data_IF_155668184076
#
_entry.id   IF_155668184076
#
_cell.length_a   1.000
_cell.length_b   1.000
_cell.length_c   1.000
_cell.angle_alpha   90.00
_cell.angle_beta   90.00
_cell.angle_gamma   90.00
#
_symmetry.space_group_name_H-M   'P 1'
#
loop_
_entity.id
_entity.type
_entity.pdbx_description
1 polymer ?
#
# COMPACT_ATOMS: atom_id res chain seq x y z
N UNK A 1 -6.86 -15.60 -9.40
CA UNK A 1 -5.76 -14.17 -9.05
C UNK A 1 -5.18 -15.42 -8.32
N UNK A 2 -3.61 -14.94 -8.72
CA UNK A 2 -2.22 -15.54 -8.53
C UNK A 2 -2.06 -13.99 -7.66
N UNK A 3 -2.35 -13.82 -6.39
CA UNK A 3 -2.24 -12.40 -5.85
C UNK A 3 -0.63 -12.50 -5.02
N UNK A 4 0.22 -11.87 -5.22
CA UNK A 4 1.52 -11.22 -4.08
C UNK A 4 1.23 -9.88 -3.97
N UNK A 5 2.16 -9.90 -2.47
CA UNK A 5 2.50 -8.72 -1.81
C UNK A 5 4.31 -8.28 -2.25
N UNK A 6 4.39 -7.51 -2.83
CA UNK A 6 5.64 -6.91 -2.98
C UNK A 6 5.71 -5.68 -2.00
N UNK A 7 7.16 -6.22 -0.87
CA UNK A 7 7.16 -4.86 0.03
C UNK A 7 8.54 -4.59 -0.50
N UNK A 8 9.02 -3.46 -0.47
CA UNK A 8 9.63 -2.75 -1.28
C UNK A 8 10.02 -1.52 0.37
N UNK A 9 9.42 -1.20 0.90
CA UNK A 9 9.85 -0.30 2.21
C UNK A 9 10.10 -1.43 3.41
N UNK A 10 11.53 -1.18 4.19
CA UNK A 10 12.27 -0.16 3.89
C UNK A 10 13.59 -0.17 2.77
N UNK A 11 13.54 -0.64 2.33
CA UNK A 11 14.77 -1.12 1.60
C UNK A 11 14.99 0.31 0.55
N UNK A 12 13.70 0.88 0.40
CA UNK A 12 14.23 1.96 -1.08
C UNK A 12 13.42 2.87 -0.18
N UNK A 13 14.57 4.07 0.33
CA UNK A 13 14.24 5.11 1.19
C UNK A 13 13.35 6.44 0.56
N UNK A 14 14.08 6.93 -0.65
CA UNK A 14 13.09 8.07 -1.01
C UNK A 14 13.42 8.23 -2.65
N UNK A 15 12.58 8.46 -3.56
CA UNK A 15 12.71 9.11 -4.94
C UNK A 15 11.77 9.97 -5.18
N UNK A 16 12.28 11.00 -5.77
CA UNK A 16 11.61 11.90 -5.73
C UNK A 16 10.19 12.65 -4.59
N UNK A 17 10.78 12.09 -3.49
CA UNK A 17 9.90 12.78 -2.08
C UNK A 17 8.65 11.75 -2.20
N UNK A 18 8.80 10.76 -3.12
CA UNK A 18 8.07 9.07 -2.70
C UNK A 18 8.75 8.39 -2.34
N UNK A 19 8.06 7.06 -1.23
CA UNK A 19 8.51 6.06 -0.58
C UNK A 19 7.76 5.31 -0.96
N UNK A 20 8.13 4.24 -1.87
CA UNK A 20 7.42 3.14 -2.15
C UNK A 20 6.99 1.98 -0.82
N UNK A 21 6.09 2.08 -0.42
CA UNK A 21 5.49 1.01 0.40
C UNK A 21 5.57 -0.32 0.13
N UNK A 22 4.74 -0.81 -0.72
CA UNK A 22 4.57 -2.12 -1.17
C UNK A 22 3.32 -2.29 -2.05
N UNK A 23 3.17 -3.30 -3.11
CA UNK A 23 2.28 -3.26 -4.13
C UNK A 23 1.85 -5.03 -3.98
N UNK A 24 0.83 -4.74 -4.11
CA UNK A 24 -0.17 -5.79 -4.17
C UNK A 24 -0.59 -6.38 -5.76
N UNK A 25 0.33 -7.42 -6.14
CA UNK A 25 0.35 -7.79 -7.61
C UNK A 25 -0.82 -9.28 -7.90
N UNK A 26 -1.43 -9.02 -9.60
CA UNK A 26 -1.92 -10.43 -9.64
C UNK A 26 -0.97 -11.32 -10.81
N UNK A 27 -0.32 -11.94 -10.52
CA UNK A 27 0.70 -12.72 -11.45
C UNK A 27 -0.34 -13.29 -13.18
N UNK A 28 -1.35 -13.45 -13.01
CA UNK A 28 -1.57 -13.45 -14.61
C UNK A 28 -2.06 -12.24 -15.28
N UNK A 29 -2.72 -11.53 -14.34
CA UNK A 29 -3.45 -10.49 -15.15
C UNK A 29 -2.34 -8.81 -15.28
N UNK A 30 -0.90 -8.94 -14.65
CA UNK A 30 -0.06 -7.75 -14.51
C UNK A 30 -0.85 -6.92 -13.94
N UNK A 31 -1.66 -6.68 -13.39
CA UNK A 31 -3.14 -5.82 -12.64
C UNK A 31 -1.81 -5.04 -11.06
N UNK A 32 -2.09 -4.09 -10.73
CA UNK A 32 -1.30 -4.07 -9.72
C UNK A 32 -2.30 -2.69 -8.65
N UNK A 33 -2.50 -2.76 -7.47
CA UNK A 33 -2.79 -1.69 -6.43
C UNK A 33 -0.54 -1.07 -5.80
N UNK A 34 -0.67 -0.10 -6.34
CA UNK A 34 0.69 0.73 -5.61
C UNK A 34 0.18 1.08 -4.73
N UNK A 35 1.02 1.67 -3.00
CA UNK A 35 1.39 2.21 -1.98
C UNK A 35 2.24 3.02 -2.29
N UNK A 36 2.10 3.91 -2.00
CA UNK A 36 3.12 4.77 -1.77
C UNK A 36 3.03 5.66 -0.62
N UNK A 37 4.07 6.26 -0.08
CA UNK A 37 4.13 7.75 0.96
C UNK A 37 4.62 8.81 -0.08
N UNK A 38 4.06 10.10 -0.06
CA UNK A 38 4.71 11.03 -0.28
C UNK A 38 5.25 12.39 1.11
N UNK A 39 6.22 12.60 0.52
CA UNK A 39 6.80 13.36 1.83
C UNK A 39 6.53 14.72 1.66
N UNK A 40 6.04 15.65 2.59
CA UNK A 40 5.38 16.41 2.39
C UNK A 40 6.26 17.42 3.93
N UNK A 41 7.00 18.39 3.70
CA UNK A 41 8.17 19.07 4.52
C UNK A 41 7.39 18.84 6.02
N UNK A 42 6.67 18.69 6.66
CA UNK A 42 5.64 18.78 7.88
C UNK A 42 5.03 17.04 8.02
N UNK A 43 5.01 16.38 6.63
CA UNK A 43 3.90 15.50 7.02
C UNK A 43 4.16 14.08 5.89
N UNK A 44 4.03 12.65 5.97
CA UNK A 44 3.68 11.79 4.92
C UNK A 44 2.31 11.93 4.59
N UNK A 45 2.22 12.04 3.16
CA UNK A 45 0.86 11.60 2.47
C UNK A 45 1.01 10.26 2.37
N UNK A 46 -0.10 9.11 2.51
CA UNK A 46 -0.32 8.02 2.26
C UNK A 46 -0.99 7.77 0.45
N UNK A 47 -0.99 6.83 -0.05
CA UNK A 47 -1.22 7.19 -1.42
C UNK A 47 -1.49 5.92 -2.22
N UNK A 48 -2.49 5.78 -2.77
CA UNK A 48 -3.20 4.13 -3.45
C UNK A 48 -3.38 4.93 -4.78
N UNK A 49 -2.64 4.34 -5.91
CA UNK A 49 -2.83 3.62 -7.39
C UNK A 49 -3.03 2.49 -7.67
N UNK A 50 -4.58 2.66 -8.54
CA UNK A 50 -5.36 1.27 -8.93
C UNK A 50 -4.84 1.59 -10.27
N UNK A 51 -4.06 0.47 -10.90
CA UNK A 51 -3.62 0.67 -12.37
C UNK A 51 -4.71 0.01 -12.70
N UNK A 52 -5.95 -0.81 -12.51
CA UNK A 52 -6.77 -0.92 -13.49
C UNK A 52 -8.08 0.28 -13.55
N UNK A 53 -8.24 0.94 -13.00
CA UNK A 53 -8.92 2.27 -13.27
C UNK A 53 -8.50 3.37 -13.56
N UNK A 54 -6.97 3.80 -13.33
CA UNK A 54 -5.88 4.67 -13.12
C UNK A 54 -6.28 5.81 -11.90
N UNK A 55 -6.76 5.48 -11.24
CA UNK A 55 -7.54 6.11 -9.88
C UNK A 55 -5.56 6.37 -9.45
N UNK A 56 -5.54 7.07 -8.73
CA UNK A 56 -4.54 7.64 -7.79
C UNK A 56 -5.41 8.75 -6.61
N UNK A 57 -5.10 8.27 -5.21
CA UNK A 57 -5.84 8.86 -4.53
C UNK A 57 -5.35 8.61 -3.17
N UNK A 58 -5.02 9.74 -2.41
CA UNK A 58 -4.74 9.90 -1.27
C UNK A 58 -5.61 9.34 -0.48
N UNK A 59 -5.49 8.56 0.42
CA UNK A 59 -6.30 8.04 1.54
C UNK A 59 -6.09 8.10 2.88
N UNK A 60 -4.79 8.57 3.13
CA UNK A 60 -4.65 8.95 4.61
C UNK A 60 -3.24 9.75 5.00
N UNK A 61 -3.08 10.39 5.77
CA UNK A 61 -1.78 11.74 6.18
C UNK A 61 -1.44 11.47 7.45
N UNK A 62 -0.30 11.05 7.79
CA UNK A 62 0.47 10.78 8.90
C UNK A 62 1.65 11.54 9.28
N UNK A 63 1.37 12.39 10.38
CA UNK A 63 2.88 13.23 10.67
C UNK A 63 4.33 12.25 10.61
N UNK A 64 4.35 11.19 10.55
CA UNK A 64 5.52 10.24 11.34
C UNK A 64 5.74 9.29 10.66
N UNK A 65 6.82 8.86 10.32
CA UNK A 65 7.29 7.05 9.86
C UNK A 65 6.76 5.98 10.63
N UNK A 66 6.59 6.30 11.84
CA UNK A 66 6.60 5.10 12.90
C UNK A 66 4.98 4.80 12.72
N UNK A 67 4.09 5.33 12.19
CA UNK A 67 2.86 5.24 12.42
C UNK A 67 3.09 4.20 10.53
N UNK A 68 3.62 4.62 10.34
CA UNK A 68 3.52 4.23 8.50
C UNK A 68 4.36 2.51 8.34
N UNK A 69 5.55 2.41 9.83
CA UNK A 69 5.95 1.72 10.16
C UNK A 69 5.05 0.30 10.96
N UNK A 70 4.17 0.71 11.76
CA UNK A 70 3.23 0.07 12.40
C UNK A 70 1.86 -0.50 11.35
N UNK A 71 1.67 0.64 10.72
CA UNK A 71 0.55 0.44 9.20
C UNK A 71 1.29 -0.91 8.37
N UNK A 72 2.28 -1.67 7.95
CA UNK A 72 3.25 -1.88 6.72
C UNK A 72 3.27 -3.37 7.56
N UNK A 73 3.65 -3.24 9.54
CA UNK A 73 3.89 -4.74 9.82
C UNK A 73 1.98 -4.85 10.34
N UNK A 74 1.29 -4.34 10.16
CA UNK A 74 -0.19 -4.82 10.22
C UNK A 74 -0.61 -5.96 9.07
N UNK A 75 0.01 -5.25 7.76
CA UNK A 75 0.25 -5.42 6.11
C UNK A 75 0.33 -6.86 6.08
N UNK A 76 1.83 -6.79 6.80
CA UNK A 76 2.43 -8.02 6.60
C UNK A 76 1.65 -9.59 7.43
N UNK A 77 1.58 -8.46 9.31
CA UNK A 77 0.55 -9.99 9.48
C UNK A 77 -0.68 -10.40 9.15
N UNK A 78 -1.17 -9.23 8.25
CA UNK A 78 -2.40 -9.76 7.57
C UNK A 78 -2.40 -10.77 6.08
N UNK A 79 -1.17 -11.25 5.56
CA UNK A 79 -0.80 -11.07 4.69
C UNK A 79 -1.91 -12.53 3.79
N UNK A 80 -1.47 -13.48 4.47
CA UNK A 80 -2.40 -14.89 4.33
C UNK A 80 -4.22 -14.12 3.79
N UNK A 81 -4.71 -12.85 4.54
CA UNK A 81 -6.02 -12.93 4.53
C UNK A 81 -6.34 -11.70 3.33
N UNK A 82 -5.22 -10.87 3.06
CA UNK A 82 -5.16 -9.88 1.96
C UNK A 82 -4.91 -11.48 0.44
N UNK A 83 -4.25 -12.04 0.41
CA UNK A 83 -4.25 -13.03 -0.34
C UNK A 83 -5.00 -13.77 -0.94
N UNK A 84 -5.74 -14.56 0.49
CA UNK A 84 -7.37 -15.13 0.42
C UNK A 84 -8.44 -14.29 -0.10
N UNK A 85 -8.20 -12.61 -0.67
CA UNK A 85 -9.36 -12.69 -0.80
C UNK A 85 -9.41 -12.57 -2.72
N UNK A 86 -10.67 -12.47 -3.38
CA UNK A 86 -11.32 -13.37 -4.36
C UNK A 86 -10.77 -12.01 -5.57
N UNK A 87 -11.17 -10.80 -5.25
CA UNK A 87 -10.78 -9.38 -6.15
C UNK A 87 -9.93 -8.68 -5.56
N UNK A 88 -9.79 -7.02 -6.30
CA UNK A 88 -9.05 -6.50 -5.86
C UNK A 88 -9.44 -5.27 -5.04
N UNK A 89 -11.00 -4.86 -5.35
CA UNK A 89 -11.97 -3.98 -4.81
C UNK A 89 -11.87 -4.35 -3.30
N UNK A 90 -12.12 -5.88 -2.89
CA UNK A 90 -11.73 -6.72 -1.49
C UNK A 90 -10.79 -6.76 -1.05
N UNK A 91 -9.44 -6.56 -1.38
CA UNK A 91 -8.13 -6.51 -1.35
C UNK A 91 -7.92 -4.77 -0.84
N UNK A 92 -8.57 -3.96 -1.86
CA UNK A 92 -8.46 -2.36 -1.30
C UNK A 92 -8.65 -1.89 -0.08
N UNK A 93 -10.42 -2.21 -0.10
CA UNK A 93 -10.95 -1.88 1.03
C UNK A 93 -10.43 -3.28 2.51
N UNK A 94 -9.88 -3.66 2.56
CA UNK A 94 -9.17 -4.64 3.56
C UNK A 94 -7.96 -4.01 4.39
N UNK A 95 -7.34 -3.50 2.90
CA UNK A 95 -5.69 -2.56 3.40
C UNK A 95 -6.29 -1.76 4.29
N UNK A 96 -7.04 -0.57 3.39
CA UNK A 96 -7.65 0.40 3.85
C UNK A 96 -8.22 0.33 5.21
N UNK A 97 -8.57 -0.83 5.54
CA UNK A 97 -9.34 -0.68 6.85
C UNK A 97 -8.26 -1.07 8.06
N UNK A 98 -7.07 -1.34 7.74
CA UNK A 98 -6.02 -2.02 8.29
C UNK A 98 -5.00 -0.40 9.04
N UNK A 99 -6.06 0.84 8.18
CA UNK A 99 -4.83 2.26 8.61
C UNK A 99 -5.70 2.47 10.18
N UNK A 100 -6.71 2.43 10.63
CA UNK A 100 -7.16 2.77 12.19
C UNK A 100 -5.77 2.46 12.93
N UNK A 101 -5.74 2.90 14.14
CA UNK A 101 -5.16 2.82 15.43
C UNK A 101 -5.81 2.52 16.56
#
# INVERSE_FOLDING_TARGET
MNISIIYIYPDIIEINNEINLFRIVDRNIKETLVFYAKNTNDSYQLYLTNTMTGDNRNFHNTDNLENINIWINKIKANEDNIIGNKNFEKIEKYILNLIEY
#
